data_IF_321465862565
#
_entry.id   IF_321465862565
#
_cell.length_a   1.000
_cell.length_b   1.000
_cell.length_c   1.000
_cell.angle_alpha   90.00
_cell.angle_beta   90.00
_cell.angle_gamma   90.00
#
_symmetry.space_group_name_H-M   'P 1'
#
loop_
_entity.id
_entity.type
_entity.pdbx_description
1 polymer ?
#
# COMPACT_ATOMS: atom_id res chain seq x y z
N UNK A 1 -7.64 15.22 -8.77
CA UNK A 1 -7.76 13.21 -7.98
C UNK A 1 -5.81 13.02 -8.16
N UNK A 2 -5.47 12.95 -6.55
CA UNK A 2 -4.35 11.74 -7.00
C UNK A 2 -4.29 10.48 -6.49
N UNK A 3 -3.86 9.56 -7.71
CA UNK A 3 -4.36 8.00 -6.97
C UNK A 3 -2.72 7.33 -7.03
N UNK A 4 -2.49 6.72 -6.09
CA UNK A 4 -1.29 5.85 -5.80
C UNK A 4 -1.37 4.43 -6.02
N UNK A 5 -0.75 3.65 -6.69
CA UNK A 5 -1.03 2.46 -7.10
C UNK A 5 0.07 1.28 -6.37
N UNK A 6 -0.42 0.77 -5.45
CA UNK A 6 0.44 -0.14 -4.81
C UNK A 6 0.69 -1.36 -4.93
N UNK A 7 1.69 -1.87 -5.28
CA UNK A 7 2.01 -3.00 -5.85
C UNK A 7 3.77 -3.46 -5.45
N UNK A 8 4.24 -4.64 -6.11
CA UNK A 8 5.58 -5.43 -5.62
C UNK A 8 5.78 -6.66 -4.90
N UNK A 9 6.59 -7.39 -4.81
CA UNK A 9 6.84 -8.52 -4.45
C UNK A 9 6.13 -8.92 -3.08
N UNK A 10 5.53 -10.01 -3.29
CA UNK A 10 4.46 -10.79 -2.30
C UNK A 10 4.93 -10.96 -1.19
N UNK A 11 4.82 -10.22 0.18
CA UNK A 11 5.85 -10.40 1.44
C UNK A 11 6.01 -9.08 1.68
N UNK A 12 6.01 -8.21 0.67
CA UNK A 12 7.35 -6.49 0.42
C UNK A 12 6.46 -5.70 1.81
N UNK A 13 5.06 -6.09 2.02
CA UNK A 13 4.98 -4.98 2.86
C UNK A 13 3.61 -4.05 2.55
N UNK A 14 3.13 -4.43 1.17
CA UNK A 14 1.93 -4.05 0.47
C UNK A 14 0.78 -3.50 1.71
N UNK A 15 0.17 -4.98 2.16
CA UNK A 15 -0.92 -4.74 2.95
C UNK A 15 -0.62 -3.11 4.34
N UNK A 16 0.58 -3.50 4.82
CA UNK A 16 1.07 -2.07 5.35
C UNK A 16 0.97 -0.98 4.67
N UNK A 17 1.89 -0.69 3.68
CA UNK A 17 1.45 0.44 2.98
C UNK A 17 -0.05 0.43 2.65
N UNK A 18 -0.75 -0.17 2.63
CA UNK A 18 -2.50 0.45 2.24
C UNK A 18 -2.81 0.57 3.73
N UNK A 19 -2.97 0.05 4.95
CA UNK A 19 -3.07 0.85 6.07
C UNK A 19 -2.81 2.20 6.55
N UNK A 20 -1.07 2.51 6.32
CA UNK A 20 -0.71 3.49 6.26
C UNK A 20 -1.28 4.84 5.58
N UNK A 21 -1.65 4.41 4.46
CA UNK A 21 -2.15 5.68 3.71
C UNK A 21 -3.94 5.81 4.13
N UNK A 22 -4.88 4.77 4.70
CA UNK A 22 -5.62 4.74 4.95
C UNK A 22 -6.17 5.44 5.97
N UNK A 23 -5.07 5.38 7.25
CA UNK A 23 -4.61 6.09 8.17
C UNK A 23 -4.30 7.65 8.10
N UNK A 24 -3.40 7.92 7.35
CA UNK A 24 -3.73 9.27 6.37
C UNK A 24 -4.96 9.72 5.66
N UNK A 25 -6.27 9.50 5.64
CA UNK A 25 -7.58 10.13 4.74
C UNK A 25 -7.26 9.51 3.27
N UNK A 26 -6.97 8.34 2.72
CA UNK A 26 -7.09 7.91 1.63
C UNK A 26 -8.01 7.11 1.57
N UNK A 27 -8.60 6.93 0.44
CA UNK A 27 -9.71 6.08 0.23
C UNK A 27 -9.01 5.09 -0.57
N UNK A 28 -9.24 3.60 0.48
CA UNK A 28 -8.33 2.67 -0.01
C UNK A 28 -9.07 0.96 -0.30
N UNK A 29 -8.20 0.91 -1.50
CA UNK A 29 -9.30 -0.07 -2.20
C UNK A 29 -8.03 -1.87 -2.09
N UNK A 30 -7.95 -2.46 -1.57
CA UNK A 30 -7.52 -3.65 -1.22
C UNK A 30 -7.72 -4.78 -2.48
N UNK A 31 -6.49 -5.55 -3.50
CA UNK A 31 -6.80 -6.20 -4.34
C UNK A 31 -7.83 -6.30 -5.43
N UNK A 32 -7.58 -4.88 -5.66
CA UNK A 32 -8.35 -4.43 -7.08
C UNK A 32 -7.27 -5.11 -8.34
N UNK A 33 -8.39 -5.81 -9.49
CA UNK A 33 -8.14 -6.02 -10.67
C UNK A 33 -7.56 -5.13 -11.19
N UNK A 34 -6.20 -5.52 -12.52
CA UNK A 34 -6.08 -3.72 -13.30
C UNK A 34 -7.19 -3.57 -13.85
N UNK A 35 -8.15 -4.19 -14.44
CA UNK A 35 -8.95 -4.18 -15.84
C UNK A 35 -10.43 -3.07 -14.72
N UNK A 36 -10.21 -3.28 -13.17
CA UNK A 36 -11.35 -2.37 -12.57
C UNK A 36 -10.62 -0.90 -11.99
N UNK A 37 -9.28 -0.86 -12.09
CA UNK A 37 -8.80 0.07 -12.12
C UNK A 37 -9.74 1.97 -12.44
N UNK A 38 -9.47 1.84 -14.10
CA UNK A 38 -10.38 2.93 -14.87
C UNK A 38 -11.56 2.70 -14.35
N UNK A 39 -12.69 2.04 -14.36
CA UNK A 39 -14.14 1.85 -13.61
C UNK A 39 -13.72 2.72 -12.23
N UNK A 40 -13.11 2.03 -11.08
CA UNK A 40 -13.34 2.48 -9.87
C UNK A 40 -13.19 3.98 -9.92
N UNK A 41 -11.54 4.51 -10.97
CA UNK A 41 -11.85 6.19 -10.42
C UNK A 41 -12.51 7.00 -10.74
N UNK A 42 -13.08 6.64 -11.94
CA UNK A 42 -14.18 7.13 -12.58
C UNK A 42 -15.82 7.42 -11.46
N UNK A 43 -15.97 5.97 -10.89
CA UNK A 43 -17.47 6.14 -9.93
C UNK A 43 -16.76 7.34 -8.57
N UNK A 44 -15.54 7.02 -8.39
CA UNK A 44 -15.31 7.72 -6.78
C UNK A 44 -14.52 9.57 -7.04
N UNK A 45 -14.95 9.83 -8.46
CA UNK A 45 -14.38 10.75 -9.14
C UNK A 45 -15.37 11.72 -8.11
N UNK A 46 -15.16 13.01 -7.71
CA UNK A 46 -15.64 13.76 -7.31
C UNK A 46 -16.10 13.94 -5.70
N UNK A 47 -15.81 12.41 -5.02
CA UNK A 47 -15.67 12.00 -3.92
C UNK A 47 -14.60 12.12 -2.56
N UNK A 48 -13.58 11.51 -3.66
CA UNK A 48 -12.47 11.07 -2.99
C UNK A 48 -11.47 12.14 -4.21
N UNK A 49 -10.31 12.85 -3.37
CA UNK A 49 -9.08 13.23 -3.68
C UNK A 49 -7.67 12.68 -4.05
N UNK A 50 -8.08 11.62 -2.55
CA UNK A 50 -6.74 10.65 -2.53
C UNK A 50 -7.56 9.33 -2.74
N UNK A 51 -6.57 8.38 -3.35
CA UNK A 51 -7.02 7.08 -3.60
C UNK A 51 -5.94 6.34 -3.42
N UNK A 52 -5.96 5.11 -3.27
CA UNK A 52 -4.56 4.10 -2.96
C UNK A 52 -5.10 2.69 -3.21
N UNK A 53 -4.66 2.00 -4.83
CA UNK A 53 -5.63 0.55 -5.04
C UNK A 53 -4.62 0.08 -4.72
N UNK A 54 -4.57 -1.40 -3.98
CA UNK A 54 -3.39 -2.43 -3.99
C UNK A 54 -4.03 -3.54 -5.30
N UNK A 55 -2.73 -3.60 -6.33
CA UNK A 55 -2.90 -4.33 -7.54
C UNK A 55 -1.95 -5.35 -7.12
N UNK A 56 -2.12 -6.65 -6.89
CA UNK A 56 -1.39 -7.52 -7.52
C UNK A 56 -1.42 -8.42 -8.33
N UNK A 57 -0.44 -7.82 -9.16
CA UNK A 57 0.20 -8.22 -10.57
C UNK A 57 1.03 -9.36 -11.08
N UNK A 58 -0.06 -11.11 -11.08
CA UNK A 58 0.98 -12.27 -11.27
C UNK A 58 0.52 -12.96 -12.64
N UNK A 59 0.24 -11.70 -13.33
CA UNK A 59 0.55 -12.46 -15.12
C UNK A 59 0.97 -11.08 -15.75
N UNK A 60 1.03 -11.63 -17.01
CA UNK A 60 1.91 -10.50 -17.98
C UNK A 60 0.69 -9.83 -18.67
N UNK A 61 -0.95 -10.58 -18.45
CA UNK A 61 -1.82 -9.57 -19.01
C UNK A 61 -2.30 -8.46 -18.10
N UNK A 62 -2.37 -8.88 -17.12
CA UNK A 62 -2.14 -8.42 -15.53
C UNK A 62 -1.91 -6.72 -15.67
N UNK A 63 0.01 -6.65 -16.27
CA UNK A 63 0.50 -5.59 -16.33
C UNK A 63 0.32 -4.84 -17.54
N UNK A 64 -0.10 -5.20 -18.78
CA UNK A 64 -0.38 -4.61 -19.98
C UNK A 64 -1.88 -4.16 -19.94
N UNK A 65 -2.93 -4.44 -18.86
CA UNK A 65 -4.42 -3.67 -18.45
C UNK A 65 -4.30 -2.79 -17.39
N UNK A 66 -2.71 -2.98 -16.77
CA UNK A 66 -2.86 -2.21 -15.86
C UNK A 66 -1.72 -0.73 -16.25
N UNK A 67 -1.00 -0.77 -17.32
CA UNK A 67 -0.32 -0.08 -18.61
C UNK A 67 -1.60 1.10 -18.71
N UNK A 68 -2.51 -0.19 -20.04
CA UNK A 68 -3.53 1.21 -20.99
C UNK A 68 -4.36 1.62 -20.06
N UNK A 69 -4.80 1.15 -17.99
CA UNK A 69 -5.19 1.55 -17.41
C UNK A 69 -4.63 3.11 -16.72
N UNK A 70 -3.39 3.23 -16.55
CA UNK A 70 -2.79 4.18 -16.26
C UNK A 70 -2.57 4.99 -17.41
N UNK A 71 -2.48 4.87 -18.67
CA UNK A 71 -2.25 5.73 -19.90
C UNK A 71 -3.63 6.15 -19.75
N UNK A 72 -4.82 6.06 -19.73
CA UNK A 72 -5.99 6.57 -19.58
C UNK A 72 -6.02 7.43 -18.65
N UNK A 73 -6.05 6.77 -17.75
CA UNK A 73 -5.91 7.68 -16.04
C UNK A 73 -5.34 9.60 -16.68
N UNK A 74 -3.96 9.03 -17.21
CA UNK A 74 -3.19 10.31 -17.35
C UNK A 74 -4.28 11.24 -18.48
N UNK A 75 -4.65 10.72 -19.87
CA UNK A 75 -5.14 11.70 -20.46
C UNK A 75 -6.59 12.44 -19.75
N UNK A 76 -7.49 11.68 -18.58
CA UNK A 76 -8.00 12.65 -17.73
C UNK A 76 -7.52 13.41 -16.90
N UNK A 77 -6.30 14.07 -16.87
CA UNK A 77 -5.32 14.40 -16.30
C UNK A 77 -5.48 13.77 -14.23
N UNK A 78 -5.65 12.43 -13.92
CA UNK A 78 -5.33 12.06 -13.03
C UNK A 78 -3.94 12.06 -12.67
N UNK A 79 -3.40 12.04 -11.61
CA UNK A 79 -1.66 12.07 -10.96
C UNK A 79 -2.10 11.08 -10.66
N UNK A 80 -1.36 10.10 -11.58
CA UNK A 80 -1.55 8.71 -10.81
C UNK A 80 0.36 7.92 -10.68
N UNK A 81 0.64 7.78 -9.45
CA UNK A 81 2.27 7.05 -9.26
C UNK A 81 1.96 5.80 -8.56
N UNK A 82 3.05 4.92 -9.05
CA UNK A 82 3.01 3.01 -8.66
C UNK A 82 4.26 3.40 -7.90
N UNK A 83 4.25 3.09 -6.63
CA UNK A 83 4.31 2.54 -5.34
C UNK A 83 4.99 0.93 -5.88
N UNK A 84 5.82 0.71 -5.99
CA UNK A 84 6.83 -0.87 -5.91
C UNK A 84 7.39 -0.78 -4.41
N UNK A 85 6.87 -2.02 -4.01
CA UNK A 85 7.62 -2.33 -2.83
C UNK A 85 8.59 -3.41 -3.00
N UNK A 86 10.02 -3.31 -2.90
CA UNK A 86 10.54 -4.71 -3.30
C UNK A 86 11.43 -5.21 -1.65
N UNK A 87 11.87 -6.48 -1.41
CA UNK A 87 12.58 -6.74 -0.49
C UNK A 87 13.28 -7.65 -0.79
N UNK A 88 14.96 -7.96 -0.47
CA UNK A 88 15.77 -8.90 -1.09
C UNK A 88 15.13 -10.10 -0.65
N UNK A 89 15.31 -11.36 -1.57
CA UNK A 89 14.72 -12.55 -1.75
C UNK A 89 14.86 -13.60 -0.22
N UNK A 90 16.13 -13.09 0.29
CA UNK A 90 16.19 -14.21 1.54
C UNK A 90 15.14 -13.24 2.59
N UNK A 91 15.30 -12.63 2.30
CA UNK A 91 13.93 -11.63 3.32
C UNK A 91 12.58 -12.19 3.39
N UNK A 92 12.05 -12.22 1.87
CA UNK A 92 10.76 -12.66 1.63
C UNK A 92 10.68 -13.93 1.99
N UNK A 93 11.67 -15.21 1.78
CA UNK A 93 11.07 -16.03 2.00
C UNK A 93 10.86 -16.55 3.45
N UNK A 94 12.12 -15.54 4.22
CA UNK A 94 11.92 -15.48 5.96
C UNK A 94 10.72 -15.04 6.30
N UNK A 95 9.99 -14.19 5.87
CA UNK A 95 8.61 -13.52 5.99
C UNK A 95 7.39 -14.38 5.57
N UNK A 96 7.66 -15.29 4.64
CA UNK A 96 6.84 -16.38 4.40
C UNK A 96 7.19 -17.93 4.93
N UNK A 97 8.16 -18.29 5.19
CA UNK A 97 8.13 -19.01 6.22
C UNK A 97 7.60 -19.07 8.07
N UNK A 98 7.89 -17.43 7.94
CA UNK A 98 7.58 -17.46 9.68
C UNK A 98 5.68 -17.38 9.72
N UNK A 99 5.22 -16.95 8.20
CA UNK A 99 3.59 -17.03 8.37
C UNK A 99 2.69 -18.35 7.88
N UNK A 100 4.27 -19.39 7.68
CA UNK A 100 3.85 -20.95 7.44
C UNK A 100 2.60 -20.74 6.43
N UNK A 101 2.63 -19.88 5.37
CA UNK A 101 1.76 -19.46 4.23
C UNK A 101 2.46 -19.93 2.82
N UNK A 102 2.20 -20.67 1.78
CA UNK A 102 2.75 -20.94 0.80
C UNK A 102 2.89 -19.90 -0.29
N UNK A 103 4.18 -19.17 -0.97
CA UNK A 103 3.93 -18.14 -1.81
C UNK A 103 3.27 -18.39 -2.70
N UNK A 104 2.44 -17.14 -3.40
CA UNK A 104 1.42 -17.48 -4.39
C UNK A 104 1.91 -18.40 -5.63
N UNK A 105 3.24 -18.36 -6.04
CA UNK A 105 4.08 -18.89 -7.37
C UNK A 105 4.96 -19.75 -7.30
N UNK A 106 4.48 -20.38 -6.12
CA UNK A 106 5.02 -21.83 -5.36
C UNK A 106 4.33 -22.76 -6.42
N UNK A 107 5.37 -23.96 -6.92
CA UNK A 107 4.47 -24.64 -7.92
C UNK A 107 4.77 -26.37 -7.00
N UNK A 108 4.25 -26.18 -5.98
CA UNK A 108 4.91 -27.56 -5.31
C UNK A 108 6.13 -28.00 -4.98
N UNK A 109 7.43 -26.51 -5.13
CA UNK A 109 8.72 -26.48 -5.07
C UNK A 109 9.20 -25.32 -3.53
N UNK A 110 10.12 -25.24 -3.81
CA UNK A 110 10.43 -24.36 -2.36
C UNK A 110 10.08 -22.69 -2.81
N UNK A 111 9.92 -21.99 -1.55
CA UNK A 111 9.39 -20.54 -1.62
C UNK A 111 10.47 -19.96 -2.42
N UNK A 112 11.38 -20.00 -2.28
CA UNK A 112 12.96 -19.45 -3.27
C UNK A 112 12.37 -19.26 -4.73
N UNK A 113 11.82 -20.28 -5.06
CA UNK A 113 11.76 -20.64 -6.25
C UNK A 113 10.53 -19.61 -7.09
N UNK A 114 9.72 -19.54 -6.36
CA UNK A 114 8.30 -19.28 -5.76
C UNK A 114 8.47 -17.40 -5.90
N UNK A 115 9.82 -17.02 -5.47
CA UNK A 115 9.72 -15.22 -5.27
C UNK A 115 11.25 -15.00 -6.24
N UNK A 116 11.95 -15.94 -7.02
CA UNK A 116 12.30 -15.93 -8.13
C UNK A 116 11.54 -15.87 -9.27
N UNK A 117 10.51 -16.89 -9.34
CA UNK A 117 9.72 -16.34 -10.32
C UNK A 117 9.09 -15.02 -10.58
N UNK A 118 8.39 -14.81 -9.44
CA UNK A 118 7.69 -13.40 -9.19
C UNK A 118 8.24 -12.50 -9.43
N UNK A 119 9.88 -12.40 -9.15
CA UNK A 119 11.10 -11.13 -9.74
C UNK A 119 11.14 -10.94 -10.78
N UNK A 120 10.88 -11.94 -11.69
CA UNK A 120 11.22 -12.24 -13.53
C UNK A 120 9.91 -11.35 -13.66
N UNK A 121 8.87 -11.81 -13.23
CA UNK A 121 7.40 -11.77 -13.49
C UNK A 121 7.58 -9.99 -13.60
N UNK A 122 7.61 -9.53 -12.48
CA UNK A 122 7.00 -7.89 -11.64
C UNK A 122 8.95 -7.08 -12.34
N UNK A 123 9.86 -7.52 -12.98
CA UNK A 123 10.94 -7.05 -13.35
C UNK A 123 10.67 -5.47 -14.55
N UNK A 124 9.84 -5.54 -15.29
CA UNK A 124 9.11 -4.44 -15.99
C UNK A 124 7.99 -3.62 -14.97
N UNK A 125 7.81 -3.95 -14.59
CA UNK A 125 6.68 -3.39 -13.47
C UNK A 125 7.42 -2.25 -12.59
N UNK A 126 8.49 -3.17 -11.71
CA UNK A 126 9.41 -2.27 -10.88
C UNK A 126 10.23 -1.20 -11.86
N UNK A 127 10.32 -1.67 -13.23
CA UNK A 127 11.65 -0.39 -14.04
C UNK A 127 10.44 0.69 -14.21
N UNK A 128 9.34 0.54 -13.94
CA UNK A 128 8.20 1.46 -14.40
C UNK A 128 7.66 2.47 -13.35
N UNK A 129 8.16 1.60 -12.08
CA UNK A 129 7.42 2.38 -11.01
C UNK A 129 8.09 3.79 -10.77
N UNK A 130 7.28 4.80 -10.35
CA UNK A 130 7.16 6.04 -10.07
C UNK A 130 8.10 5.93 -8.52
N UNK A 131 7.65 5.05 -7.84
CA UNK A 131 8.66 5.43 -6.29
C UNK A 131 8.58 3.86 -6.18
N UNK A 132 10.16 2.83 -5.78
CA UNK A 132 10.09 1.71 -5.62
C UNK A 132 11.44 1.94 -4.03
N UNK A 133 10.51 1.25 -3.24
CA UNK A 133 10.58 1.07 -1.91
C UNK A 133 10.98 -0.21 -1.34
N UNK A 134 12.84 -0.43 -0.89
CA UNK A 134 13.12 -1.43 -0.64
C UNK A 134 13.01 -1.60 1.13
N UNK A 135 11.99 -2.66 1.76
CA UNK A 135 11.76 -2.89 2.41
C UNK A 135 12.41 -3.99 3.21
N UNK A 136 13.89 -4.44 3.08
CA UNK A 136 14.55 -5.48 3.70
C UNK A 136 15.33 -5.70 4.88
N UNK A 137 15.45 -4.05 4.94
CA UNK A 137 15.78 -3.61 6.69
C UNK A 137 15.13 -3.23 7.76
N UNK A 138 13.19 -3.04 6.63
CA UNK A 138 12.50 -2.52 7.58
C UNK A 138 11.34 -2.91 8.38
N UNK A 139 11.27 -2.73 10.02
CA UNK A 139 9.99 -3.79 10.45
C UNK A 139 8.72 -2.81 9.87
N UNK A 140 7.75 -3.18 10.30
CA UNK A 140 6.49 -2.74 10.03
C UNK A 140 6.23 -0.94 10.47
N UNK A 141 6.87 -0.40 11.57
CA UNK A 141 6.65 0.99 12.24
C UNK A 141 7.69 1.62 11.40
N UNK A 142 8.65 0.96 11.13
CA UNK A 142 9.66 1.82 10.31
C UNK A 142 9.19 1.61 8.48
N UNK A 143 8.47 0.64 8.05
CA UNK A 143 7.63 1.04 6.95
C UNK A 143 6.83 1.88 6.94
N UNK A 144 5.64 2.11 8.00
CA UNK A 144 5.08 3.56 8.15
C UNK A 144 5.70 4.04 8.33
N UNK A 145 6.17 4.65 8.64
CA UNK A 145 7.02 6.31 8.93
C UNK A 145 7.55 6.31 7.90
N UNK A 146 8.50 5.64 6.89
CA UNK A 146 8.98 5.62 5.54
C UNK A 146 7.93 5.84 4.82
N UNK A 147 6.32 5.12 4.65
CA UNK A 147 5.77 5.21 3.54
C UNK A 147 4.64 6.62 4.03
N UNK A 148 4.50 7.22 5.33
CA UNK A 148 3.95 8.42 6.01
C UNK A 148 5.00 9.60 5.14
N UNK A 149 6.30 9.42 5.39
CA UNK A 149 7.27 10.37 4.98
C UNK A 149 7.29 11.09 3.58
N UNK A 150 7.22 9.36 2.52
CA UNK A 150 6.64 9.15 1.20
C UNK A 150 5.49 10.74 0.73
N UNK A 151 4.61 10.25 1.45
CA UNK A 151 2.88 10.60 0.94
C UNK A 151 2.63 11.93 2.02
N UNK A 152 3.68 12.36 2.97
CA UNK A 152 3.19 13.81 4.16
C UNK A 152 3.48 14.62 3.32
N UNK A 153 4.53 15.34 2.28
CA UNK A 153 4.44 15.74 1.65
C UNK A 153 3.04 16.62 0.78
N UNK A 154 1.97 15.70 1.00
CA UNK A 154 0.50 15.28 0.11
C UNK A 154 -0.39 15.97 0.87
N UNK A 155 -0.14 15.79 2.56
CA UNK A 155 -0.99 15.72 3.53
C UNK A 155 -0.59 16.96 3.96
N UNK A 156 -0.95 17.90 4.78
CA UNK A 156 -1.28 18.55 5.53
C UNK A 156 -1.35 18.33 7.01
N UNK A 157 0.00 17.61 7.67
CA UNK A 157 -0.31 16.50 8.94
C UNK A 157 -0.06 17.86 9.81
N UNK A 158 -1.12 18.55 10.48
CA UNK A 158 -1.76 18.99 11.42
C UNK A 158 -1.63 17.60 12.71
N UNK A 159 -1.20 17.89 14.06
CA UNK A 159 -1.43 17.41 14.98
C UNK A 159 -2.80 17.52 15.45
N UNK A 160 -3.64 16.51 15.24
CA UNK A 160 -5.20 16.39 15.81
C UNK A 160 -5.63 15.71 16.90
N UNK A 161 -5.31 17.03 17.91
CA UNK A 161 -6.05 17.25 19.32
C UNK A 161 -6.96 16.85 20.09
N UNK A 162 -7.50 16.19 20.46
CA UNK A 162 -8.80 15.96 20.58
C UNK A 162 -8.82 16.26 22.31
N UNK A 163 -9.62 17.24 22.56
CA UNK A 163 -10.07 17.61 24.09
C UNK A 163 -11.02 16.72 24.84
N UNK A 164 -11.53 16.58 25.59
CA UNK A 164 -12.28 15.87 26.25
C UNK A 164 -12.38 16.27 27.74
N UNK A 165 -13.57 17.17 27.88
CA UNK A 165 -13.72 17.18 29.55
C UNK A 165 -14.58 16.22 30.04
N UNK A 166 -14.42 15.62 30.83
CA UNK A 166 -15.31 14.53 31.56
C UNK A 166 -15.22 14.76 33.31
N UNK A 167 -16.44 14.10 33.93
CA UNK A 167 -16.06 13.69 35.22
C UNK A 167 -15.87 12.48 35.65
N UNK A 168 -15.66 12.10 37.08
CA UNK A 168 -14.81 10.58 36.89
C UNK A 168 -16.17 9.89 37.88
N UNK A 169 -17.77 10.26 37.68
CA UNK A 169 -18.45 9.72 38.07
C UNK A 169 -18.79 8.44 36.89
N UNK A 170 -18.58 8.85 35.98
CA UNK A 170 -18.83 7.24 34.79
C UNK A 170 -17.25 6.80 34.19
N UNK A 171 -16.45 6.82 35.47
CA UNK A 171 -15.21 6.67 34.89
C UNK A 171 -14.13 7.14 34.02
N UNK A 172 -13.08 6.96 33.39
CA UNK A 172 -12.06 7.35 32.10
C UNK A 172 -12.49 7.30 30.96
N UNK A 173 -12.52 7.95 30.43
CA UNK A 173 -12.76 7.72 28.80
C UNK A 173 -11.78 6.85 28.44
N UNK A 174 -11.83 5.22 27.74
CA UNK A 174 -11.00 4.60 27.49
C UNK A 174 -9.58 4.83 26.86
N UNK A 175 -9.89 5.54 25.26
CA UNK A 175 -9.63 5.97 24.14
C UNK A 175 -8.63 7.50 24.60
N UNK A 176 -8.20 7.68 25.99
CA UNK A 176 -7.52 8.84 26.44
C UNK A 176 -6.12 8.24 26.60
N UNK A 177 -5.34 9.16 25.66
CA UNK A 177 -3.38 9.27 25.45
C UNK A 177 -3.37 9.59 26.88
N UNK A 178 -3.84 10.93 27.43
CA UNK A 178 -3.45 11.42 28.41
C UNK A 178 -4.62 11.72 29.16
N UNK A 179 -4.45 12.14 30.76
CA UNK A 179 -5.58 12.76 31.83
C UNK A 179 -4.97 13.43 32.13
N UNK A 180 -5.65 14.67 32.79
CA UNK A 180 -5.22 15.59 33.50
C UNK A 180 -6.44 16.07 34.41
N UNK A 181 -6.15 16.02 35.76
CA UNK A 181 -7.00 16.39 36.73
C UNK A 181 -6.69 17.80 36.86
N UNK A 182 -7.60 18.54 37.13
CA UNK A 182 -7.96 20.28 37.25
C UNK A 182 -8.31 20.93 38.65
#
# INVERSE_FOLDING_TARGET
MEVVIITGMSGAGRSTAAHVLEDSNWYVVDNLPPAMLLPLIKEVEGEHQKVAVVIDVRSRAFFEELAQSRAALKQMQVNVRILFLDSADEILVRRYEATRRPHPLQAGDRIFDGVTRERKLLGDLRATADIVLDTSALNVHQLGNKIGEVFAQLSDRGIHLSLLSFGYKYGIPYDADFILDC
#
